data_IF_136612794582
#
_entry.id   IF_136612794582
#
_cell.length_a   1.000
_cell.length_b   1.000
_cell.length_c   1.000
_cell.angle_alpha   90.00
_cell.angle_beta   90.00
_cell.angle_gamma   90.00
#
_symmetry.space_group_name_H-M   'P 1'
#
loop_
_entity.id
_entity.type
_entity.pdbx_description
1 polymer ?
#
# COMPACT_ATOMS: atom_id res chain seq x y z
N UNK A 1 27.14 11.59 -38.85
CA UNK A 1 27.25 12.03 -37.51
C UNK A 1 25.62 13.16 -36.84
N UNK A 2 25.02 12.26 -36.78
CA UNK A 2 23.99 12.61 -35.81
C UNK A 2 23.09 12.02 -34.98
N UNK A 3 22.91 12.29 -33.94
CA UNK A 3 23.11 12.03 -32.17
C UNK A 3 21.50 11.82 -32.30
N UNK A 4 21.31 9.96 -31.91
CA UNK A 4 20.62 9.26 -31.02
C UNK A 4 19.97 10.49 -30.01
N UNK A 5 19.11 10.79 -29.44
CA UNK A 5 18.52 11.52 -28.36
C UNK A 5 18.33 10.41 -27.51
N UNK A 6 19.11 9.68 -26.44
CA UNK A 6 18.47 9.42 -25.36
C UNK A 6 17.92 9.95 -24.64
N UNK A 7 16.72 9.96 -23.93
CA UNK A 7 15.87 10.04 -23.33
C UNK A 7 16.98 10.27 -21.94
N UNK A 8 17.07 10.47 -21.05
CA UNK A 8 17.53 10.58 -19.54
C UNK A 8 16.31 9.39 -19.38
N UNK A 9 16.23 8.54 -18.55
CA UNK A 9 15.53 7.63 -17.62
C UNK A 9 15.89 7.93 -16.10
N UNK A 10 14.92 8.84 -15.86
CA UNK A 10 15.14 9.51 -14.53
C UNK A 10 14.79 8.44 -13.43
N UNK A 11 16.02 8.39 -12.90
CA UNK A 11 15.70 6.83 -12.09
C UNK A 11 15.74 7.57 -10.58
N UNK A 12 14.73 7.82 -10.29
CA UNK A 12 14.20 8.20 -8.96
C UNK A 12 14.41 6.96 -8.20
N UNK A 13 15.25 7.38 -6.86
CA UNK A 13 14.99 6.32 -5.26
C UNK A 13 13.65 5.64 -5.42
N UNK A 14 13.58 4.68 -5.10
CA UNK A 14 12.65 3.57 -4.98
C UNK A 14 12.94 3.23 -3.49
N UNK A 15 12.27 4.12 -2.53
CA UNK A 15 12.37 3.21 -1.11
C UNK A 15 11.77 2.24 -0.53
N UNK A 16 11.75 1.15 0.43
CA UNK A 16 11.20 0.36 0.60
C UNK A 16 11.29 0.30 2.40
N UNK A 17 10.17 -0.26 2.81
CA UNK A 17 9.90 0.13 3.79
C UNK A 17 10.79 -0.93 4.69
N UNK A 18 11.92 -0.32 5.79
CA UNK A 18 12.63 -0.63 6.64
C UNK A 18 11.92 -0.94 7.59
N UNK A 19 11.92 -2.83 8.49
CA UNK A 19 11.51 -2.86 9.57
C UNK A 19 12.38 -3.71 10.26
N UNK A 20 12.99 -3.09 11.41
CA UNK A 20 13.76 -3.50 12.54
C UNK A 20 13.67 -4.99 12.94
N UNK A 21 12.50 -5.47 12.28
CA UNK A 21 11.91 -7.57 12.62
C UNK A 21 11.59 -7.59 11.12
N UNK A 22 11.49 -8.28 10.13
CA UNK A 22 11.43 -8.48 9.11
C UNK A 22 10.02 -9.60 9.04
N UNK A 23 10.14 -10.11 10.17
CA UNK A 23 8.52 -10.79 10.56
C UNK A 23 7.60 -10.21 11.30
N UNK A 24 7.49 -8.88 11.52
CA UNK A 24 6.69 -7.84 12.16
C UNK A 24 6.20 -7.28 10.60
N UNK A 25 4.40 -6.88 10.06
CA UNK A 25 4.03 -6.78 8.83
C UNK A 25 4.32 -5.04 9.16
N UNK A 26 4.50 -4.65 7.51
CA UNK A 26 5.19 -3.32 7.80
C UNK A 26 4.36 -2.68 8.11
N UNK A 27 3.86 -1.78 9.50
CA UNK A 27 2.81 -1.07 9.64
C UNK A 27 3.81 0.18 10.46
N UNK A 28 3.88 0.80 10.35
CA UNK A 28 4.61 2.25 11.26
C UNK A 28 3.11 3.68 10.92
N UNK A 29 3.47 4.30 12.43
CA UNK A 29 2.66 5.31 12.56
C UNK A 29 3.44 6.63 13.58
N UNK A 30 3.30 8.05 12.69
CA UNK A 30 4.49 8.68 14.40
C UNK A 30 3.72 10.33 13.77
N UNK A 31 4.51 11.32 13.95
CA UNK A 31 4.73 12.91 13.51
C UNK A 31 5.76 12.63 11.92
N UNK A 32 5.82 13.44 11.89
CA UNK A 32 6.76 13.77 10.26
C UNK A 32 8.00 13.72 11.54
N UNK A 33 8.27 14.15 12.34
CA UNK A 33 10.17 13.90 13.27
C UNK A 33 10.32 12.64 13.55
N UNK A 34 9.04 11.28 13.55
CA UNK A 34 8.95 10.20 14.39
C UNK A 34 9.43 9.11 13.04
N UNK A 35 8.75 9.39 12.59
CA UNK A 35 8.85 8.30 11.48
C UNK A 35 10.04 8.82 9.94
N UNK A 36 10.59 9.25 10.87
CA UNK A 36 12.40 9.57 9.85
C UNK A 36 12.21 10.77 8.81
N UNK A 37 13.42 11.48 8.36
CA UNK A 37 13.87 12.26 7.66
C UNK A 37 13.14 12.12 6.19
N UNK A 38 12.72 11.03 5.43
CA UNK A 38 11.74 10.82 4.31
C UNK A 38 10.19 11.47 4.31
N UNK A 39 9.90 11.57 5.55
CA UNK A 39 8.52 11.57 5.73
C UNK A 39 8.22 13.64 5.12
N UNK A 40 9.72 13.86 5.77
CA UNK A 40 9.58 15.27 4.70
C UNK A 40 10.21 15.66 3.47
N UNK A 41 10.43 15.06 2.69
CA UNK A 41 11.86 14.57 1.93
C UNK A 41 11.11 15.67 0.85
N UNK A 42 12.05 16.59 0.64
CA UNK A 42 12.11 17.70 -0.58
C UNK A 42 12.82 17.62 -2.02
N UNK A 43 12.76 16.04 -2.15
CA UNK A 43 12.94 15.89 -3.61
C UNK A 43 12.45 14.47 -3.76
N UNK A 44 11.97 14.59 -4.99
CA UNK A 44 11.16 13.56 -5.80
C UNK A 44 11.44 12.34 -5.18
N UNK A 45 10.60 11.48 -4.40
CA UNK A 45 10.85 10.00 -4.16
C UNK A 45 9.85 9.17 -4.75
N UNK A 46 9.78 7.99 -4.71
CA UNK A 46 8.60 6.98 -4.43
C UNK A 46 9.04 5.53 -3.79
N UNK A 47 7.82 5.37 -2.77
CA UNK A 47 8.02 3.83 -2.18
C UNK A 47 7.61 2.95 -2.71
N UNK A 48 7.47 1.37 -2.20
CA UNK A 48 6.97 0.86 -2.40
C UNK A 48 5.48 0.13 -1.70
N UNK A 49 5.12 0.61 -0.95
CA UNK A 49 4.05 0.71 0.25
C UNK A 49 2.98 1.96 0.60
N UNK A 50 2.48 2.09 1.33
CA UNK A 50 0.87 2.59 1.07
C UNK A 50 1.39 3.78 2.48
N UNK A 51 1.45 5.34 1.77
CA UNK A 51 1.35 5.96 3.05
C UNK A 51 -0.42 7.21 3.15
N UNK A 52 -0.39 7.27 4.27
CA UNK A 52 -1.51 8.27 4.59
C UNK A 52 -0.88 9.35 5.43
N UNK A 53 -0.70 10.63 5.26
CA UNK A 53 -0.09 11.97 5.26
C UNK A 53 -1.53 12.84 6.21
N UNK A 54 -2.01 12.94 7.22
CA UNK A 54 -2.37 14.15 7.90
C UNK A 54 -1.74 14.79 8.33
N UNK A 55 -1.98 16.40 7.38
CA UNK A 55 -1.31 17.36 7.80
C UNK A 55 -2.19 18.15 8.53
N UNK A 56 -1.93 18.91 9.77
CA UNK A 56 -2.16 19.43 10.49
C UNK A 56 -2.04 21.23 10.83
N UNK A 57 -0.75 21.42 10.31
CA UNK A 57 0.04 22.49 10.32
C UNK A 57 0.89 22.80 9.19
N UNK A 58 1.67 23.78 8.87
CA UNK A 58 2.84 24.18 7.85
C UNK A 58 2.33 24.71 6.52
N UNK A 59 3.07 25.49 6.23
CA UNK A 59 3.41 25.93 4.84
C UNK A 59 4.16 24.94 3.32
N UNK A 60 3.64 25.31 2.22
CA UNK A 60 4.29 25.08 0.95
C UNK A 60 3.57 24.55 0.02
N UNK A 61 4.11 23.36 -0.24
CA UNK A 61 2.49 22.16 -1.54
C UNK A 61 3.42 21.02 -1.30
N UNK A 62 2.29 19.91 -1.28
CA UNK A 62 2.74 18.53 -1.49
C UNK A 62 2.61 18.77 -2.95
N UNK A 63 3.45 17.77 -3.56
CA UNK A 63 3.67 17.42 -5.11
C UNK A 63 3.88 15.98 -5.30
N UNK A 64 2.22 15.52 -6.08
CA UNK A 64 1.82 14.17 -6.59
C UNK A 64 2.59 14.40 -8.21
N UNK A 65 2.82 13.32 -8.49
CA UNK A 65 2.95 12.88 -9.92
C UNK A 65 3.13 14.61 -10.92
N UNK A 66 4.23 15.11 -10.46
CA UNK A 66 3.96 16.59 -11.47
C UNK A 66 3.07 17.60 -10.73
N UNK A 67 2.30 16.89 -10.13
CA UNK A 67 1.11 17.95 -9.10
C UNK A 67 1.37 18.85 -8.83
N UNK A 68 1.58 20.26 -8.77
CA UNK A 68 1.53 20.96 -7.26
C UNK A 68 0.51 21.14 -6.73
N UNK A 69 0.63 21.00 -5.64
CA UNK A 69 -0.74 21.81 -4.78
C UNK A 69 -0.40 22.13 -3.28
N UNK A 70 -1.17 23.56 -3.25
CA UNK A 70 -0.59 24.19 -2.08
C UNK A 70 -1.00 23.51 -0.31
N UNK A 71 -0.26 23.39 0.35
CA UNK A 71 -1.12 23.05 1.74
C UNK A 71 -2.06 23.67 2.29
N UNK A 72 -3.31 22.81 2.52
CA UNK A 72 -4.09 23.67 3.34
C UNK A 72 -4.61 22.83 4.37
N UNK A 73 -3.77 22.74 5.91
CA UNK A 73 -4.22 22.11 7.00
C UNK A 73 -5.36 22.23 7.25
N UNK A 74 -6.10 21.53 8.10
CA UNK A 74 -6.04 20.24 8.36
C UNK A 74 -6.36 19.55 6.75
N UNK A 75 -5.51 18.40 6.31
CA UNK A 75 -6.01 17.56 5.24
C UNK A 75 -5.55 16.35 5.14
N UNK A 76 -5.85 15.57 4.67
CA UNK A 76 -5.54 14.20 4.19
C UNK A 76 -5.08 13.83 3.10
N UNK A 77 -3.88 12.86 2.54
CA UNK A 77 -3.46 12.67 1.54
C UNK A 77 -3.06 11.06 1.68
N UNK A 78 -3.51 10.19 0.45
CA UNK A 78 -2.65 9.17 0.28
C UNK A 78 -1.76 8.95 -0.75
N UNK A 79 -0.85 8.78 -0.66
CA UNK A 79 -0.02 8.31 -1.81
C UNK A 79 0.26 6.51 -1.41
N UNK A 80 0.23 6.03 -2.68
CA UNK A 80 0.13 4.55 -3.51
C UNK A 80 1.71 3.97 -4.00
N UNK A 81 1.97 2.78 -3.67
CA UNK A 81 3.47 1.89 -3.75
C UNK A 81 3.38 2.29 -5.36
N UNK A 82 4.67 3.17 -5.86
CA UNK A 82 5.14 3.90 -7.10
C UNK A 82 5.15 4.94 -7.34
N UNK A 83 3.56 5.84 -7.05
CA UNK A 83 3.66 6.93 -6.85
C UNK A 83 4.71 8.21 -6.59
N UNK A 84 5.31 9.24 -7.33
CA UNK A 84 6.82 10.03 -7.01
C UNK A 84 5.37 11.46 -6.08
N UNK A 85 6.47 11.34 -5.20
CA UNK A 85 5.81 12.29 -4.80
C UNK A 85 7.14 12.92 -3.76
N UNK A 86 6.71 14.53 -3.36
CA UNK A 86 7.79 15.36 -2.53
C UNK A 86 7.26 16.98 -1.77
N UNK A 87 7.66 17.48 -1.01
CA UNK A 87 7.35 18.13 -0.49
C UNK A 87 7.80 19.69 -1.06
N UNK A 88 7.40 20.48 -2.02
CA UNK A 88 8.10 21.88 -2.60
C UNK A 88 7.77 22.99 -1.50
N UNK A 89 8.45 23.39 -1.21
CA UNK A 89 9.20 25.22 -0.42
C UNK A 89 8.00 24.59 0.99
N UNK A 90 8.22 23.61 1.44
CA UNK A 90 7.19 23.14 2.95
C UNK A 90 8.12 23.97 3.98
N UNK A 91 7.33 24.08 4.98
CA UNK A 91 8.25 24.29 6.24
C UNK A 91 7.06 24.31 7.39
N UNK A 92 7.42 24.42 8.42
CA UNK A 92 6.52 24.14 10.24
C UNK A 92 5.82 22.86 9.46
N UNK A 93 5.87 21.74 9.15
CA UNK A 93 5.09 20.45 8.86
C UNK A 93 4.64 19.90 9.98
N UNK A 94 3.60 20.12 10.06
CA UNK A 94 2.88 19.20 11.49
C UNK A 94 1.94 18.39 11.01
N UNK A 95 1.65 17.35 12.09
CA UNK A 95 0.69 15.79 11.75
C UNK A 95 1.52 14.88 12.03
N UNK A 96 1.06 13.13 11.58
CA UNK A 96 1.22 12.43 11.38
C UNK A 96 0.94 11.42 10.14
N UNK A 97 2.05 10.78 9.95
CA UNK A 97 1.98 9.68 8.93
C UNK A 97 1.84 8.52 9.25
N UNK A 98 1.20 7.53 8.09
CA UNK A 98 0.55 6.04 8.63
C UNK A 98 1.46 5.68 7.45
N UNK A 99 2.01 4.46 7.17
CA UNK A 99 3.10 3.65 6.64
C UNK A 99 2.49 2.24 6.53
N UNK A 100 1.98 1.95 5.71
CA UNK A 100 1.33 0.02 5.50
C UNK A 100 1.77 -0.50 4.14
N UNK A 101 2.37 -1.84 4.42
CA UNK A 101 2.05 -2.42 3.18
C UNK A 101 0.65 -3.15 3.05
N UNK A 102 0.14 -3.74 1.55
CA UNK A 102 -1.07 -4.61 1.41
C UNK A 102 -1.24 -5.47 2.30
N UNK A 103 0.06 -6.22 2.94
CA UNK A 103 -0.40 -7.41 3.45
C UNK A 103 -0.58 -6.64 4.99
N UNK A 104 -0.51 -5.87 5.08
CA UNK A 104 -1.62 -5.22 6.60
C UNK A 104 -2.83 -5.19 6.30
N UNK A 105 -2.80 -4.47 5.36
CA UNK A 105 -4.41 -4.64 4.82
C UNK A 105 -5.23 -5.72 4.50
N UNK A 106 -4.63 -7.05 4.22
CA UNK A 106 -4.96 -8.50 4.07
C UNK A 106 -6.00 -8.84 4.23
N UNK A 107 -7.29 -8.72 5.23
CA UNK A 107 -8.68 -8.53 5.64
C UNK A 107 -9.65 -8.39 4.76
N UNK A 108 -9.48 -7.56 3.21
CA UNK A 108 -10.29 -6.75 2.55
C UNK A 108 -10.52 -5.94 1.47
N UNK A 109 -10.50 -7.05 0.74
CA UNK A 109 -10.36 -6.15 -0.99
C UNK A 109 -11.44 -4.54 -1.28
N UNK A 110 -12.44 -4.41 -0.34
CA UNK A 110 -12.74 -3.67 0.04
C UNK A 110 -11.92 -2.15 -0.06
N UNK A 111 -10.63 -2.43 0.90
CA UNK A 111 -9.98 -1.19 1.47
C UNK A 111 -9.23 -0.70 0.43
N UNK A 112 -8.49 -2.14 -0.33
CA UNK A 112 -7.77 -1.79 -1.39
C UNK A 112 -8.26 -0.60 -2.54
N UNK A 113 -9.95 -0.47 -2.41
CA UNK A 113 -10.34 -0.26 -3.95
C UNK A 113 -10.76 1.34 -3.21
N UNK A 114 -11.18 1.48 -1.46
CA UNK A 114 -10.85 2.43 -0.98
C UNK A 114 -10.00 3.30 -0.87
N UNK A 115 -8.83 2.76 -0.68
CA UNK A 115 -7.46 3.79 -0.95
C UNK A 115 -7.43 4.36 -2.03
N UNK A 116 -7.55 3.26 -3.23
CA UNK A 116 -7.50 4.18 -4.40
C UNK A 116 -8.34 5.31 -4.75
N UNK A 117 -9.73 4.85 -4.59
CA UNK A 117 -10.64 6.50 -4.49
C UNK A 117 -9.98 7.14 -3.98
N UNK A 118 -9.82 7.23 -2.35
CA UNK A 118 -8.94 8.62 -1.75
C UNK A 118 -7.63 9.27 -2.45
N UNK A 119 -6.92 7.94 -3.18
CA UNK A 119 -5.58 8.33 -3.62
C UNK A 119 -5.86 9.46 -5.08
N UNK A 120 -7.26 9.05 -5.72
CA UNK A 120 -7.47 9.35 -6.94
C UNK A 120 -7.43 11.00 -6.10
N UNK A 121 -7.68 11.58 -5.21
CA UNK A 121 -8.15 13.44 -4.39
C UNK A 121 -7.13 13.15 -3.99
N UNK A 122 -5.76 14.07 -4.50
CA UNK A 122 -4.85 14.31 -4.19
C UNK A 122 -4.75 15.51 -2.81
N UNK A 123 -5.17 15.94 -2.47
CA UNK A 123 -5.52 16.48 -0.93
C UNK A 123 -7.16 16.46 0.16
N UNK A 124 -7.08 16.01 0.47
CA UNK A 124 -8.59 15.70 1.01
C UNK A 124 -8.94 17.17 2.14
N UNK A 125 -9.70 17.57 1.69
CA UNK A 125 -10.69 18.36 2.92
C UNK A 125 -11.30 17.82 4.11
N UNK A 126 -11.05 17.75 5.48
CA UNK A 126 -11.85 16.75 5.88
C UNK A 126 -13.11 17.48 6.52
N UNK A 127 -12.87 18.68 6.49
CA UNK A 127 -13.54 19.63 7.22
C UNK A 127 -14.31 19.40 8.66
N UNK A 128 -15.42 19.35 8.97
CA UNK A 128 -16.44 18.44 10.00
C UNK A 128 -16.07 17.08 10.64
N UNK A 129 -15.18 16.35 9.60
CA UNK A 129 -14.53 15.04 10.08
C UNK A 129 -12.76 15.22 10.79
N UNK A 130 -12.41 16.43 10.29
CA UNK A 130 -10.96 16.63 11.07
C UNK A 130 -10.63 16.02 12.17
N UNK A 131 -11.70 16.49 13.22
CA UNK A 131 -11.56 15.72 14.88
C UNK A 131 -11.45 14.34 14.63
N UNK A 132 -12.66 13.99 14.30
CA UNK A 132 -12.90 12.02 14.43
C UNK A 132 -11.37 11.52 13.92
N UNK A 133 -10.76 12.33 12.65
CA UNK A 133 -9.98 11.13 12.26
C UNK A 133 -8.94 11.78 13.48
N UNK A 134 -8.58 13.20 13.46
CA UNK A 134 -7.55 13.24 14.42
C UNK A 134 -7.22 12.56 15.58
N UNK A 135 -8.37 12.08 16.27
CA UNK A 135 -8.28 11.44 17.93
C UNK A 135 -8.34 9.83 17.06
N UNK A 136 -8.90 9.19 15.86
CA UNK A 136 -8.43 8.04 15.59
C UNK A 136 -6.79 8.15 14.98
N UNK A 137 -6.17 8.86 14.94
CA UNK A 137 -4.36 8.52 14.47
C UNK A 137 -3.58 8.69 15.89
N UNK A 138 -4.12 9.59 16.93
CA UNK A 138 -3.89 9.80 18.29
C UNK A 138 -4.14 7.93 18.76
N UNK A 139 -5.28 7.95 18.81
CA UNK A 139 -5.40 6.48 19.51
C UNK A 139 -4.59 5.40 19.20
N UNK A 140 -4.46 5.48 17.60
CA UNK A 140 -3.65 4.88 16.58
C UNK A 140 -2.21 4.69 16.93
N UNK A 141 -2.09 5.69 17.06
CA UNK A 141 -0.22 6.05 17.77
C UNK A 141 0.00 5.87 19.06
N UNK A 142 -1.14 6.02 19.99
CA UNK A 142 -0.70 5.56 21.40
C UNK A 142 -0.64 3.93 20.86
N UNK A 143 -1.18 3.28 20.62
CA UNK A 143 -1.68 1.51 20.21
C UNK A 143 0.15 1.60 19.74
N UNK A 144 0.32 1.74 18.78
CA UNK A 144 1.78 1.27 18.23
C UNK A 144 3.05 1.91 19.15
N UNK A 145 2.89 2.83 19.88
CA UNK A 145 3.66 3.23 21.17
C UNK A 145 3.77 1.42 22.39
N UNK A 146 3.00 1.39 22.58
CA UNK A 146 2.48 0.91 23.56
C UNK A 146 2.77 -0.24 23.56
N UNK A 147 2.28 -1.13 22.11
CA UNK A 147 2.62 -2.33 21.54
C UNK A 147 1.88 -3.65 22.47
N UNK A 148 0.43 -3.10 23.62
CA UNK A 148 0.24 -4.22 24.09
C UNK A 148 -0.35 -5.35 23.62
N UNK A 149 -0.70 -6.67 24.05
CA UNK A 149 -0.81 -7.88 23.22
C UNK A 149 -2.31 -7.78 22.44
N UNK A 150 -2.18 -8.28 20.92
CA UNK A 150 -3.24 -7.93 20.63
C UNK A 150 -3.54 -6.58 19.19
N UNK A 151 -2.38 -5.77 19.75
CA UNK A 151 -2.04 -4.55 19.31
C UNK A 151 -2.22 -4.39 17.57
N UNK A 152 -1.99 -5.00 16.69
CA UNK A 152 -1.92 -5.60 15.35
C UNK A 152 -2.88 -5.50 15.03
N UNK A 153 -4.19 -6.37 15.56
CA UNK A 153 -5.71 -6.44 15.66
C UNK A 153 -6.48 -5.42 15.39
N UNK A 154 -6.10 -4.20 16.87
CA UNK A 154 -6.42 -3.26 16.67
C UNK A 154 -6.12 -2.16 16.06
N UNK A 155 -5.05 -1.71 15.55
CA UNK A 155 -4.06 -1.37 14.45
C UNK A 155 -4.67 -1.38 12.70
N UNK A 156 -5.24 -3.04 12.60
CA UNK A 156 -5.54 -2.97 11.91
C UNK A 156 -7.10 -2.36 11.42
N UNK A 157 -7.69 -3.03 12.28
CA UNK A 157 -9.37 -2.43 12.52
C UNK A 157 -9.06 -1.15 12.88
N UNK A 158 -8.53 -0.74 12.73
CA UNK A 158 -8.37 1.65 13.08
C UNK A 158 -8.06 1.94 11.87
N UNK A 159 -6.89 1.00 11.26
CA UNK A 159 -7.08 1.41 9.97
C UNK A 159 -8.11 0.98 8.93
N UNK A 160 -8.79 0.36 9.32
CA UNK A 160 -9.75 -0.06 8.29
C UNK A 160 -11.04 1.22 8.31
N UNK A 161 -11.19 1.28 9.61
CA UNK A 161 -11.93 2.61 10.00
C UNK A 161 -11.91 4.06 9.19
N UNK A 162 -10.58 4.22 9.76
CA UNK A 162 -10.05 5.60 9.03
C UNK A 162 -10.32 5.79 7.63
N UNK A 163 -9.80 5.17 6.70
CA UNK A 163 -10.06 4.41 5.40
C UNK A 163 -11.19 5.26 5.26
N UNK A 164 -12.07 3.92 5.66
CA UNK A 164 -13.89 4.27 5.35
C UNK A 164 -14.40 5.76 5.72
N UNK A 165 -13.64 6.28 7.00
CA UNK A 165 -14.17 8.05 7.69
C UNK A 165 -13.15 9.08 6.61
N UNK A 166 -12.18 8.30 6.21
CA UNK A 166 -11.67 9.49 5.20
C UNK A 166 -12.27 9.24 3.84
N UNK A 167 -13.15 8.10 3.40
CA UNK A 167 -13.30 8.17 2.15
C UNK A 167 -14.95 8.63 2.31
N UNK A 168 -15.87 8.49 3.38
CA UNK A 168 -16.96 9.22 3.54
C UNK A 168 -16.90 10.46 3.49
N UNK A 169 -16.18 11.12 4.10
CA UNK A 169 -15.30 12.41 4.37
C UNK A 169 -15.67 13.29 3.14
N UNK A 170 -15.00 12.63 1.85
CA UNK A 170 -15.04 12.70 0.61
C UNK A 170 -16.46 12.79 -0.08
N UNK A 171 -17.11 12.09 0.30
CA UNK A 171 -19.01 11.94 -0.02
C UNK A 171 -19.55 13.58 -0.54
N UNK A 172 -19.68 13.83 -2.06
CA UNK A 172 -20.29 15.01 -1.90
C UNK A 172 -21.35 15.28 -1.08
N UNK A 173 -21.70 16.46 -1.04
CA UNK A 173 -23.38 16.97 -0.91
C UNK A 173 -23.78 16.24 -1.88
N UNK A 174 -25.55 16.49 -2.14
CA UNK A 174 -26.40 14.96 -2.82
C UNK A 174 -26.31 15.26 -3.89
N UNK A 175 -25.26 14.40 -5.03
CA UNK A 175 -25.54 14.47 -6.06
C UNK A 175 -24.41 12.69 -6.21
N UNK A 176 -24.90 11.57 -6.38
CA UNK A 176 -23.90 11.07 -7.36
C UNK A 176 -23.50 11.56 -8.97
N UNK A 177 -22.91 11.50 -9.16
CA UNK A 177 -22.06 11.25 -10.65
C UNK A 177 -22.11 9.32 -10.34
N UNK A 178 -23.26 8.61 -10.79
CA UNK A 178 -23.05 7.19 -11.44
C UNK A 178 -21.63 7.27 -12.01
N UNK A 179 -21.25 6.13 -11.43
CA UNK A 179 -19.83 5.55 -11.55
C UNK A 179 -20.05 4.75 -13.60
N UNK A 180 -19.39 5.67 -14.61
CA UNK A 180 -19.38 5.57 -15.88
C UNK A 180 -19.11 3.68 -16.10
N UNK A 181 -19.67 3.11 -16.74
CA UNK A 181 -19.36 1.40 -16.89
C UNK A 181 -18.14 0.63 -17.07
N UNK A 182 -17.16 1.94 -17.42
CA UNK A 182 -15.45 1.49 -17.61
C UNK A 182 -15.51 1.02 -16.24
N UNK A 183 -15.40 1.75 -15.14
CA UNK A 183 -15.12 2.10 -13.50
C UNK A 183 -15.82 0.64 -13.28
N UNK A 184 -17.26 0.22 -13.22
CA UNK A 184 -17.72 -0.56 -13.12
C UNK A 184 -17.12 -2.05 -13.42
N UNK A 185 -16.64 -1.68 -14.66
CA UNK A 185 -15.82 -2.93 -15.13
C UNK A 185 -14.42 -3.35 -14.76
N UNK A 186 -13.97 -2.15 -14.09
CA UNK A 186 -12.38 -2.63 -13.24
C UNK A 186 -12.67 -2.74 -12.12
N UNK A 187 -14.05 -2.48 -11.68
CA UNK A 187 -14.13 -2.97 -9.95
C UNK A 187 -14.89 -4.58 -10.14
N UNK A 188 -15.45 -4.83 -10.98
CA UNK A 188 -16.07 -6.21 -11.54
C UNK A 188 -14.23 -7.49 -11.14
N UNK A 189 -13.39 -6.33 -12.32
CA UNK A 189 -12.25 -7.40 -12.15
C UNK A 189 -11.77 -7.58 -11.24
N UNK A 190 -11.57 -6.68 -10.39
CA UNK A 190 -10.67 -6.84 -8.83
C UNK A 190 -11.21 -7.58 -8.49
N UNK A 191 -13.13 -7.87 -8.10
CA UNK A 191 -13.68 -8.78 -7.55
C UNK A 191 -13.32 -10.19 -8.30
N UNK A 192 -13.22 -10.24 -9.40
CA UNK A 192 -13.05 -11.60 -10.40
C UNK A 192 -11.46 -12.03 -9.53
N UNK A 193 -10.56 -11.22 -9.61
CA UNK A 193 -9.40 -11.54 -9.17
C UNK A 193 -8.96 -12.25 -7.30
N UNK A 194 -10.04 -11.30 -6.84
CA UNK A 194 -10.35 -11.56 -4.88
C UNK A 194 -10.78 -13.26 -4.99
N UNK A 195 -11.29 -13.35 -6.01
CA UNK A 195 -12.30 -14.53 -5.29
C UNK A 195 -11.07 -15.95 -5.70
N UNK A 196 -11.29 -16.99 -4.13
CA UNK A 196 -10.20 -18.04 -4.35
C UNK A 196 -10.04 -18.88 -6.22
N UNK A 197 -11.52 -18.97 -6.55
CA UNK A 197 -11.18 -19.25 -8.25
C UNK A 197 -10.55 -18.43 -9.48
N UNK A 198 -10.08 -16.73 -8.59
CA UNK A 198 -9.81 -16.10 -9.81
C UNK A 198 -8.29 -16.37 -9.88
N UNK A 199 -7.20 -16.83 -8.73
CA UNK A 199 -6.04 -16.87 -9.06
C UNK A 199 -6.06 -17.96 -10.40
N UNK A 200 -6.32 -18.50 -10.67
CA UNK A 200 -6.17 -19.50 -11.90
C UNK A 200 -6.32 -18.87 -13.25
N UNK A 201 -7.04 -17.92 -13.09
CA UNK A 201 -7.31 -17.15 -14.48
C UNK A 201 -6.18 -16.30 -14.65
N UNK A 202 -6.32 -16.34 -16.34
CA UNK A 202 -5.49 -15.41 -16.98
C UNK A 202 -6.27 -14.54 -17.44
N UNK A 203 -5.09 -12.93 -17.75
CA UNK A 203 -5.90 -12.09 -18.18
C UNK A 203 -6.75 -11.85 -19.42
N UNK A 204 -6.35 -12.79 -20.30
CA UNK A 204 -7.48 -13.02 -21.67
C UNK A 204 -8.69 -13.57 -20.68
N UNK A 205 -8.39 -14.69 -19.57
CA UNK A 205 -9.91 -15.31 -19.21
C UNK A 205 -10.81 -14.59 -18.85
N UNK A 206 -10.21 -13.75 -17.83
CA UNK A 206 -10.87 -12.63 -17.01
C UNK A 206 -11.59 -11.33 -17.97
N UNK A 207 -11.11 -10.86 -19.23
CA UNK A 207 -11.58 -10.37 -20.37
C UNK A 207 -13.03 -10.79 -20.97
N UNK A 208 -12.45 -12.13 -21.00
CA UNK A 208 -13.68 -12.99 -21.49
C UNK A 208 -14.44 -13.29 -20.94
N UNK A 209 -14.64 -13.40 -19.94
CA UNK A 209 -15.67 -12.98 -18.58
C UNK A 209 -16.65 -12.24 -18.32
N UNK A 210 -15.45 -10.73 -18.20
CA UNK A 210 -16.40 -9.19 -18.67
C UNK A 210 -17.27 -9.19 -19.78
N UNK A 211 -16.97 -9.77 -21.17
CA UNK A 211 -17.53 -9.19 -21.95
C UNK A 211 -16.70 -8.18 -22.98
N UNK A 212 -15.34 -8.60 -22.58
CA UNK A 212 -14.10 -7.41 -23.09
C UNK A 212 -12.92 -8.27 -23.63
N UNK A 213 -12.32 -7.22 -24.71
CA UNK A 213 -10.95 -7.90 -25.31
C UNK A 213 -10.35 -7.55 -24.21
N UNK A 214 -9.04 -8.37 -24.44
CA UNK A 214 -7.99 -8.06 -23.67
C UNK A 214 -6.64 -6.81 -23.53
N UNK A 215 -7.00 -6.09 -24.46
CA UNK A 215 -6.32 -4.69 -24.89
C UNK A 215 -7.34 -3.54 -24.11
N UNK A 216 -8.88 -4.23 -24.50
CA UNK A 216 -9.46 -2.99 -23.76
C UNK A 216 -10.01 -3.22 -22.41
N UNK A 217 -9.68 -4.29 -21.39
CA UNK A 217 -9.35 -4.60 -20.25
C UNK A 217 -8.08 -4.11 -19.39
N UNK A 218 -6.94 -3.82 -20.35
CA UNK A 218 -5.81 -3.53 -20.26
C UNK A 218 -6.15 -2.00 -20.18
N UNK A 219 -6.98 -1.52 -20.60
CA UNK A 219 -7.03 -0.16 -20.92
C UNK A 219 -8.09 0.47 -19.48
N UNK A 220 -9.01 -0.28 -19.47
CA UNK A 220 -10.10 -0.06 -18.39
C UNK A 220 -9.02 0.02 -17.08
N UNK A 221 -8.67 -1.38 -16.61
CA UNK A 221 -8.18 -1.53 -15.72
C UNK A 221 -6.39 -0.88 -15.29
N UNK A 222 -5.97 -0.38 -16.29
CA UNK A 222 -4.95 0.93 -16.14
C UNK A 222 -5.42 2.05 -15.90
N UNK A 223 -6.42 2.59 -16.56
CA UNK A 223 -6.83 3.70 -16.02
C UNK A 223 -7.57 3.95 -14.56
N UNK A 224 -7.78 2.62 -14.19
CA UNK A 224 -9.01 2.82 -12.90
C UNK A 224 -7.95 2.70 -12.00
N UNK A 225 -6.90 1.81 -11.95
CA UNK A 225 -6.19 1.25 -11.14
C UNK A 225 -4.67 1.76 -10.86
N UNK A 226 -4.29 2.03 -12.07
CA UNK A 226 -3.30 2.69 -12.21
C UNK A 226 -1.79 1.77 -12.69
N UNK A 227 -2.44 0.21 -12.40
CA UNK A 227 -2.01 -0.69 -12.40
C UNK A 227 -2.36 -2.18 -13.81
N UNK A 228 -1.73 -2.39 -14.48
CA UNK A 228 -2.20 -3.60 -15.88
C UNK A 228 -2.57 -4.52 -15.07
N UNK A 229 -3.71 -5.47 -15.39
CA UNK A 229 -4.36 -6.44 -15.09
C UNK A 229 -3.60 -7.43 -14.72
N UNK A 230 -2.45 -7.77 -15.82
CA UNK A 230 -1.27 -9.32 -14.76
C UNK A 230 -0.86 -8.81 -13.74
N UNK A 231 -0.20 -7.30 -13.37
CA UNK A 231 0.30 -7.38 -12.28
C UNK A 231 -0.28 -7.06 -11.17
N UNK A 232 -1.64 -7.17 -10.99
CA UNK A 232 -2.69 -6.77 -9.88
C UNK A 232 -3.17 -8.67 -9.76
N UNK A 233 -3.20 -9.06 -11.04
CA UNK A 233 -3.45 -11.05 -10.93
C UNK A 233 -2.30 -11.10 -9.88
N UNK A 234 -0.78 -10.81 -10.18
CA UNK A 234 0.27 -11.14 -9.39
C UNK A 234 0.31 -10.95 -8.49
N UNK A 235 -0.03 -9.52 -7.76
CA UNK A 235 -0.76 -9.34 -6.39
C UNK A 235 -1.07 -10.00 -6.06
N UNK A 236 -2.34 -10.72 -6.21
CA UNK A 236 -3.24 -11.35 -5.82
C UNK A 236 -3.06 -12.63 -5.52
N UNK A 237 -2.16 -13.29 -6.94
CA UNK A 237 -1.39 -14.19 -6.10
C UNK A 237 -0.21 -14.77 -5.04
N UNK A 238 0.37 -13.49 -4.82
CA UNK A 238 1.54 -13.22 -4.25
C UNK A 238 0.55 -12.84 -2.32
N UNK A 239 -0.64 -12.15 -2.82
CA UNK A 239 -1.43 -12.61 -1.23
C UNK A 239 -1.60 -13.56 -0.78
N UNK A 240 -2.80 -14.21 -1.56
CA UNK A 240 -3.40 -15.30 -1.68
C UNK A 240 -1.82 -15.80 -0.71
N UNK A 241 -0.79 -16.57 -1.65
CA UNK A 241 0.56 -17.31 -0.71
C UNK A 241 0.53 -16.90 0.17
N UNK A 242 1.18 -16.04 0.59
CA UNK A 242 1.60 -14.79 2.10
C UNK A 242 0.59 -15.91 3.19
N UNK A 243 -1.24 -15.34 2.77
CA UNK A 243 -2.36 -15.49 3.70
C UNK A 243 -2.05 -17.09 4.34
N UNK A 244 -1.98 -17.77 3.29
CA UNK A 244 -2.19 -19.65 3.21
C UNK A 244 -0.49 -19.98 4.10
N UNK A 245 0.55 -19.19 3.85
CA UNK A 245 1.92 -19.36 4.60
C UNK A 245 1.48 -19.09 5.86
N UNK A 246 1.16 -17.67 5.85
CA UNK A 246 0.94 -17.30 7.44
C UNK A 246 -0.04 -18.01 8.49
N UNK A 247 -0.85 -18.70 7.99
CA UNK A 247 -2.61 -18.92 8.50
C UNK A 247 -2.59 -20.56 8.22
N UNK A 248 -1.75 -21.29 7.48
CA UNK A 248 -1.96 -22.87 7.47
C UNK A 248 -0.83 -23.45 7.67
N UNK A 249 -0.78 -24.78 7.81
CA UNK A 249 0.35 -26.04 7.65
C UNK A 249 0.20 -26.74 6.38
N UNK A 250 -0.35 -25.65 5.72
CA UNK A 250 -0.01 -26.81 4.00
C UNK A 250 1.25 -26.60 3.42
N UNK A 251 1.66 -27.64 2.94
CA UNK A 251 2.84 -27.92 2.28
C UNK A 251 3.46 -26.85 0.92
N UNK A 252 4.47 -26.44 0.81
CA UNK A 252 4.71 -25.49 -0.36
C UNK A 252 4.30 -25.65 -1.12
N UNK A 253 4.08 -27.06 -1.97
CA UNK A 253 3.25 -27.40 -2.85
C UNK A 253 1.73 -27.19 -2.94
N UNK A 254 1.32 -27.57 -2.00
CA UNK A 254 0.24 -27.00 -1.57
C UNK A 254 -0.17 -25.67 -1.80
N UNK A 255 0.58 -25.13 -1.10
CA UNK A 255 0.13 -23.30 -0.62
C UNK A 255 0.63 -23.13 -2.57
N UNK A 256 1.46 -23.66 -3.39
CA UNK A 256 1.60 -23.58 -4.64
C UNK A 256 0.51 -23.15 -5.28
N UNK A 257 -0.54 -24.82 -5.17
CA UNK A 257 -1.81 -25.11 -6.22
C UNK A 257 -2.82 -24.06 -5.91
N UNK A 258 -3.17 -23.53 -4.48
CA UNK A 258 -4.24 -22.77 -4.25
C UNK A 258 -3.92 -21.28 -4.35
N UNK A 259 -2.50 -21.02 -4.66
CA UNK A 259 -1.98 -19.66 -5.37
C UNK A 259 -2.41 -19.41 -6.76
N UNK A 260 -2.43 -20.81 -7.42
CA UNK A 260 -2.52 -20.24 -8.95
C UNK A 260 -1.30 -20.98 -9.82
N UNK A 261 -0.65 -21.72 -8.97
CA UNK A 261 0.58 -21.96 -9.31
C UNK A 261 0.74 -23.85 -9.52
N UNK A 262 0.82 -24.42 -11.13
CA UNK A 262 0.82 -25.45 -11.40
C UNK A 262 2.17 -26.47 -10.99
N UNK A 263 3.52 -25.81 -11.19
CA UNK A 263 4.75 -25.94 -11.00
C UNK A 263 5.15 -25.33 -9.96
N UNK A 264 5.22 -26.05 -8.60
CA UNK A 264 5.99 -25.52 -7.34
C UNK A 264 7.23 -24.91 -7.41
N UNK A 265 7.89 -25.38 -8.28
CA UNK A 265 9.39 -24.98 -8.39
C UNK A 265 9.55 -22.95 -9.79
N UNK A 266 8.32 -22.81 -10.22
CA UNK A 266 8.20 -21.92 -10.60
C UNK A 266 7.45 -20.93 -9.44
N UNK A 267 6.67 -21.24 -8.41
CA UNK A 267 6.11 -20.69 -7.70
C UNK A 267 7.27 -20.03 -6.69
N UNK A 268 8.10 -20.99 -6.34
CA UNK A 268 9.18 -20.56 -5.24
C UNK A 268 9.96 -19.05 -6.16
N UNK A 269 9.98 -19.42 -7.02
CA UNK A 269 10.82 -18.36 -7.89
C UNK A 269 10.24 -17.19 -7.99
N UNK A 270 8.67 -17.41 -8.40
CA UNK A 270 7.73 -16.14 -8.57
C UNK A 270 8.25 -15.34 -6.82
N UNK A 271 7.35 -16.07 -5.73
CA UNK A 271 7.41 -16.16 -4.51
C UNK A 271 8.41 -14.99 -4.46
N UNK A 272 9.32 -15.59 -4.42
CA UNK A 272 10.63 -14.76 -4.30
C UNK A 272 11.41 -13.46 -4.96
N UNK A 273 10.81 -12.99 -6.12
CA UNK A 273 10.84 -12.01 -7.10
C UNK A 273 9.62 -11.32 -6.47
N UNK A 274 9.02 -11.46 -5.96
CA UNK A 274 7.77 -10.67 -5.73
C UNK A 274 8.12 -9.96 -4.11
N UNK A 275 8.75 -10.89 -3.63
CA UNK A 275 8.91 -10.92 -1.97
C UNK A 275 9.86 -10.69 -1.30
N UNK A 276 10.79 -11.31 -2.26
CA UNK A 276 12.87 -11.13 -2.11
C UNK A 276 12.64 -12.25 -0.82
N UNK A 277 12.24 -12.91 -0.64
CA UNK A 277 12.30 -13.85 0.19
C UNK A 277 11.64 -15.43 -0.52
N UNK A 278 11.99 -16.65 0.06
CA UNK A 278 11.83 -17.92 -0.32
C UNK A 278 10.57 -18.32 0.19
N UNK A 279 9.05 -18.83 0.11
CA UNK A 279 8.22 -19.34 0.84
C UNK A 279 8.69 -19.72 2.44
N UNK A 280 9.21 -21.13 2.19
CA UNK A 280 9.90 -21.32 3.52
C UNK A 280 10.56 -20.74 4.58
N UNK A 281 11.55 -19.31 4.03
CA UNK A 281 11.94 -18.18 4.82
C UNK A 281 10.88 -17.72 5.25
N UNK A 282 9.65 -16.88 4.18
CA UNK A 282 8.51 -15.84 5.22
C UNK A 282 7.92 -16.50 6.13
N UNK A 283 7.76 -18.03 5.58
CA UNK A 283 6.88 -19.26 6.70
C UNK A 283 7.56 -19.26 8.20
N UNK A 284 9.08 -19.80 8.08
CA UNK A 284 9.71 -19.22 9.36
C UNK A 284 9.70 -18.46 9.99
N UNK A 285 9.82 -17.54 9.41
CA UNK A 285 9.60 -15.78 10.22
C UNK A 285 8.47 -15.66 10.64
N UNK A 286 7.26 -15.87 9.93
CA UNK A 286 5.93 -16.18 10.72
C UNK A 286 5.56 -16.99 11.84
N UNK A 287 5.99 -18.10 11.54
CA UNK A 287 6.45 -19.33 13.12
C UNK A 287 6.73 -18.90 14.26
N UNK A 288 8.24 -18.10 14.15
CA UNK A 288 9.43 -17.87 15.04
C UNK A 288 8.66 -17.33 16.54
N UNK A 289 7.71 -16.69 16.17
CA UNK A 289 6.92 -15.80 17.03
C UNK A 289 6.43 -15.94 18.54
N UNK A 290 6.28 -17.05 18.95
CA UNK A 290 5.78 -18.11 19.97
C UNK A 290 7.11 -17.73 21.28
N UNK A 291 8.18 -17.43 21.18
CA UNK A 291 9.33 -17.21 21.84
C UNK A 291 10.07 -15.81 22.05
N UNK A 292 10.02 -15.19 23.34
CA UNK A 292 10.64 -13.86 23.23
C UNK A 292 12.13 -13.98 23.37
N UNK A 293 12.49 -13.15 22.83
CA UNK A 293 13.97 -12.72 23.72
C UNK A 293 13.97 -11.19 22.92
N UNK A 294 14.21 -10.02 24.04
CA UNK A 294 14.40 -8.92 24.54
C UNK A 294 15.25 -8.11 23.37
N UNK A 295 15.09 -7.34 23.09
CA UNK A 295 16.07 -6.28 22.24
C UNK A 295 17.20 -5.70 22.70
N UNK A 296 18.32 -5.64 22.83
CA UNK A 296 19.06 -4.57 23.59
C UNK A 296 19.65 -3.81 22.09
N UNK A 297 19.07 -1.98 22.66
CA UNK A 297 19.72 -1.05 22.02
C UNK A 297 20.16 -1.03 20.87
N UNK A 298 19.95 -0.46 19.33
CA UNK A 298 21.04 -0.47 18.48
C UNK A 298 22.39 0.33 19.16
N UNK A 299 23.61 -0.11 18.93
CA UNK A 299 25.06 0.65 19.07
C UNK A 299 24.98 1.13 17.80
N UNK A 300 25.37 2.20 17.12
CA UNK A 300 26.11 2.82 16.12
C UNK A 300 27.51 1.89 15.28
N UNK A 301 27.73 1.78 14.17
CA UNK A 301 28.50 1.06 13.80
C UNK A 301 30.19 1.72 13.74
N UNK A 302 31.31 1.24 14.24
CA UNK A 302 32.31 1.80 14.34
C UNK A 302 33.30 1.51 13.21
N UNK A 303 33.63 2.98 13.50
CA UNK A 303 35.33 2.97 13.06
C UNK A 303 35.40 3.31 10.77
N UNK A 304 35.95 4.46 10.60
CA UNK A 304 37.46 4.62 10.46
C UNK A 304 37.50 4.89 9.08
N UNK A 305 38.79 5.64 7.89
CA UNK A 305 39.79 6.36 8.93
C UNK A 305 39.73 7.87 9.08
#
# INVERSE_FOLDING_TARGET
>A
MDERRTTPHLDLPLHRLQVPLPHLLPFAIGSFDAIGPLSRAAFPHRHSFYEIVYVTGGRGAHVLDLVHRTLQPPQLCVIVPGQVHYWADADDLTGQVVLFNEDFLLSRPDDLAALRGLSSRPALSLGEHAGPIAALLADMEQEYRALPSGYLGVLRASLHILIVRALRACAPGPGPAVPGRGSELATAFTRLIADPGGLHRSVASCAQELGLSPGHLQTLVKQATGCTPGRLIRQQQTLEAKRLLASTELTIRQVAREAGFADPAYFCRFFRRETGMTPGEFRAGVGGNHHDPRITSIAAAPGAP
#
